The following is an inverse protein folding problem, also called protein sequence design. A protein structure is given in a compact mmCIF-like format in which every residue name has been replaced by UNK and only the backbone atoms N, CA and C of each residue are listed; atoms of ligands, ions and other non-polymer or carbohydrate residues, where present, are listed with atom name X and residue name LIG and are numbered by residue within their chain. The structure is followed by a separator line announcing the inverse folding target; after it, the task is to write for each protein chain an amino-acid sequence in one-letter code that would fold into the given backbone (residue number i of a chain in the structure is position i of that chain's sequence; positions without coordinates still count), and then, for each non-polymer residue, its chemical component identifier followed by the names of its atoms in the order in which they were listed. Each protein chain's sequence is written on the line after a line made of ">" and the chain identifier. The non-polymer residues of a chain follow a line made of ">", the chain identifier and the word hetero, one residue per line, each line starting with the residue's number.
data_IF_691219253794
#
_entry.id   IF_691219253794
#
_cell.length_a   1.000
_cell.length_b   1.000
_cell.length_c   1.000
_cell.angle_alpha   90.00
_cell.angle_beta   90.00
_cell.angle_gamma   90.00
#
_symmetry.space_group_name_H-M   'P 1'
#
loop_
_entity.id
_entity.type
_entity.pdbx_description
1 polymer ?
#
# COMPACT_ATOMS: atom_id res chain seq x y z
N UNK A 1 17.94 -40.51 39.28
CA UNK A 1 17.12 -40.92 40.28
C UNK A 1 15.81 -40.57 39.71
N UNK A 2 14.98 -41.60 38.38
CA UNK A 2 14.32 -42.15 37.35
C UNK A 2 12.82 -42.11 38.45
N UNK A 3 11.35 -41.69 38.70
CA UNK A 3 9.96 -42.28 38.71
C UNK A 3 9.67 -41.75 37.70
N UNK A 4 9.12 -43.21 36.69
CA UNK A 4 8.18 -43.10 35.95
C UNK A 4 6.83 -43.32 36.38
N UNK A 5 5.81 -42.73 35.67
CA UNK A 5 4.28 -42.69 35.90
C UNK A 5 4.10 -43.10 34.44
N UNK A 6 3.29 -44.24 34.22
CA UNK A 6 2.84 -44.40 33.38
C UNK A 6 0.96 -43.94 33.19
N UNK A 7 1.16 -43.33 31.83
CA UNK A 7 -0.03 -42.80 31.61
C UNK A 7 -0.66 -44.00 30.88
N UNK A 8 -2.23 -44.39 31.69
CA UNK A 8 -3.17 -45.26 31.02
C UNK A 8 -3.34 -44.97 29.69
N UNK A 9 -3.61 -45.63 28.63
CA UNK A 9 -4.88 -45.67 27.23
C UNK A 9 -6.53 -45.39 27.76
N UNK A 10 -6.80 -44.43 27.29
CA UNK A 10 -8.65 -44.64 27.26
C UNK A 10 -9.46 -43.78 28.45
N UNK A 11 -9.37 -42.36 27.81
CA UNK A 11 -10.49 -41.55 28.63
C UNK A 11 -10.67 -40.64 27.77
N UNK A 12 -11.95 -40.50 26.89
CA UNK A 12 -12.34 -39.44 26.25
C UNK A 12 -12.63 -38.32 27.43
N UNK A 13 -11.68 -36.82 27.84
CA UNK A 13 -12.61 -35.79 28.24
C UNK A 13 -12.46 -34.55 27.29
N UNK A 14 -13.32 -33.98 26.62
CA UNK A 14 -13.44 -33.01 26.12
C UNK A 14 -14.00 -32.21 27.08
N UNK A 15 -13.34 -30.89 27.37
CA UNK A 15 -13.96 -29.96 28.13
C UNK A 15 -15.20 -29.30 28.25
N UNK A 16 -15.71 -28.85 29.00
CA UNK A 16 -17.28 -28.36 29.47
C UNK A 16 -16.78 -27.04 29.01
N UNK A 17 -17.85 -26.37 27.94
CA UNK A 17 -18.45 -24.83 27.96
C UNK A 17 -19.37 -24.82 29.02
N UNK A 18 -19.29 -23.55 29.47
CA UNK A 18 -20.49 -23.14 30.47
C UNK A 18 -22.05 -22.56 29.20
N UNK A 19 -22.76 -23.30 29.60
CA UNK A 19 -24.22 -23.35 28.94
C UNK A 19 -25.05 -22.55 29.90
N UNK A 20 -25.68 -20.94 29.18
CA UNK A 20 -26.82 -20.79 29.80
C UNK A 20 -27.78 -20.27 29.29
N UNK A 21 -28.67 -21.50 28.68
CA UNK A 21 -30.45 -21.49 27.97
C UNK A 21 -30.86 -21.89 29.70
N UNK A 22 -31.77 -21.18 30.02
CA UNK A 22 -32.73 -21.92 30.77
C UNK A 22 -33.96 -23.10 30.19
N UNK A 23 -33.86 -24.20 31.28
CA UNK A 23 -34.55 -25.36 31.01
C UNK A 23 -35.69 -24.93 31.12
N UNK A 24 -36.67 -24.19 30.79
CA UNK A 24 -38.15 -24.60 30.83
C UNK A 24 -38.78 -23.53 29.84
N UNK A 25 -40.00 -24.77 28.87
CA UNK A 25 -40.65 -24.14 28.11
C UNK A 25 -41.67 -23.13 28.68
N UNK A 26 -42.24 -21.61 28.87
CA UNK A 26 -43.41 -20.83 29.20
C UNK A 26 -44.76 -21.56 28.37
N UNK A 27 -45.71 -21.62 29.09
CA UNK A 27 -46.82 -22.38 28.62
C UNK A 27 -47.75 -21.17 27.95
N UNK A 28 -47.68 -21.78 26.41
CA UNK A 28 -48.92 -20.97 25.25
C UNK A 28 -50.29 -21.69 25.36
N UNK A 29 -50.67 -20.93 26.46
CA UNK A 29 -52.48 -20.42 26.23
C UNK A 29 -53.11 -20.03 27.30
N UNK A 30 -53.37 -18.75 27.57
CA UNK A 30 -54.07 -17.95 28.41
C UNK A 30 -54.44 -16.38 27.46
N UNK A 31 -55.62 -16.17 27.04
CA UNK A 31 -55.93 -15.29 26.33
C UNK A 31 -56.02 -13.70 26.74
N UNK A 32 -54.59 -13.30 26.05
CA UNK A 32 -54.64 -11.64 26.02
C UNK A 32 -55.61 -11.41 24.36
N UNK A 33 -55.90 -9.73 24.57
CA UNK A 33 -56.97 -9.22 24.12
C UNK A 33 -55.94 -8.72 22.56
N UNK A 34 -56.43 -9.44 21.28
CA UNK A 34 -55.52 -8.55 20.17
C UNK A 34 -55.44 -7.48 20.03
N UNK A 35 -55.04 -6.55 20.24
CA UNK A 35 -54.74 -5.24 19.90
C UNK A 35 -55.38 -4.72 18.08
N UNK A 36 -56.34 -4.29 18.37
CA UNK A 36 -57.22 -3.56 17.26
C UNK A 36 -56.56 -2.40 16.56
N UNK A 37 -55.46 -2.91 15.35
CA UNK A 37 -54.77 -1.62 14.59
C UNK A 37 -55.38 -1.50 13.31
N UNK A 38 -56.37 -0.54 13.09
CA UNK A 38 -57.35 -0.84 11.56
C UNK A 38 -55.97 -0.90 10.32
N UNK A 39 -56.59 -2.37 9.50
CA UNK A 39 -55.60 -2.04 8.40
C UNK A 39 -55.34 -0.80 7.73
N UNK A 40 -54.11 -0.53 7.15
CA UNK A 40 -54.37 0.74 6.35
C UNK A 40 -54.31 -0.37 4.82
N UNK A 41 -55.37 0.05 4.16
CA UNK A 41 -55.92 -0.18 2.90
C UNK A 41 -54.67 0.55 1.92
N UNK A 42 -54.26 -0.06 1.39
CA UNK A 42 -53.07 0.35 0.12
C UNK A 42 -54.24 0.60 -0.81
N UNK A 43 -54.37 2.11 -0.73
CA UNK A 43 -55.31 2.88 -1.99
C UNK A 43 -53.99 3.09 -2.72
N UNK A 44 -53.42 2.91 -4.17
CA UNK A 44 -52.89 3.37 -5.08
C UNK A 44 -52.52 4.81 -5.11
N UNK A 45 -51.27 5.07 -5.19
CA UNK A 45 -50.55 6.42 -5.34
C UNK A 45 -49.11 5.67 -6.61
N UNK A 46 -49.16 6.08 -7.64
CA UNK A 46 -48.18 5.99 -8.82
C UNK A 46 -46.62 5.83 -8.34
N UNK A 47 -46.02 4.59 -8.80
CA UNK A 47 -44.63 4.68 -8.81
C UNK A 47 -43.95 6.00 -9.59
N UNK A 48 -43.57 6.70 -9.49
CA UNK A 48 -42.40 8.17 -9.75
C UNK A 48 -40.94 7.91 -9.22
N UNK A 49 -40.59 7.26 -9.97
CA UNK A 49 -38.64 7.68 -10.13
C UNK A 49 -37.99 7.98 -9.14
N UNK A 50 -37.87 7.55 -7.75
CA UNK A 50 -37.12 7.65 -6.56
C UNK A 50 -35.92 7.87 -6.24
N UNK A 51 -35.26 7.29 -7.51
CA UNK A 51 -33.49 6.80 -7.87
C UNK A 51 -33.00 8.10 -8.34
N UNK A 52 -33.91 8.61 -9.20
CA UNK A 52 -32.80 9.91 -10.26
C UNK A 52 -33.03 11.00 -9.16
N UNK A 53 -34.35 11.31 -8.20
CA UNK A 53 -34.56 12.23 -6.73
C UNK A 53 -33.44 12.35 -6.17
N UNK A 54 -33.02 11.04 -5.66
CA UNK A 54 -31.97 10.53 -4.39
C UNK A 54 -30.60 10.37 -4.96
N UNK A 55 -30.38 10.51 -6.09
CA UNK A 55 -29.19 10.33 -7.00
C UNK A 55 -28.74 12.21 -7.27
N UNK A 56 -29.66 12.68 -7.49
CA UNK A 56 -29.44 13.99 -7.81
C UNK A 56 -29.81 14.69 -6.51
N UNK A 57 -29.99 14.40 -5.17
CA UNK A 57 -30.46 15.04 -3.56
C UNK A 57 -28.41 14.44 -3.75
N UNK A 58 -28.41 13.25 -3.86
CA UNK A 58 -26.75 13.17 -3.43
C UNK A 58 -25.55 13.89 -3.85
N UNK A 59 -26.04 14.01 -5.20
CA UNK A 59 -25.05 14.87 -6.06
C UNK A 59 -25.07 16.62 -5.65
N UNK A 60 -26.45 16.80 -4.85
CA UNK A 60 -26.20 18.30 -4.57
C UNK A 60 -26.18 18.27 -2.72
N UNK A 61 -25.86 17.51 -2.12
CA UNK A 61 -25.48 17.10 -1.07
C UNK A 61 -23.84 17.43 -1.23
N UNK A 62 -23.36 16.27 -1.79
CA UNK A 62 -22.07 16.75 -2.30
C UNK A 62 -21.22 17.88 -2.71
N UNK A 63 -22.29 18.29 -3.84
CA UNK A 63 -21.87 19.70 -4.03
C UNK A 63 -22.05 20.85 -3.50
N UNK A 64 -22.90 20.73 -2.02
CA UNK A 64 -22.64 21.47 -1.34
C UNK A 64 -22.12 21.83 -0.45
N UNK A 65 -21.60 20.24 0.17
CA UNK A 65 -20.81 20.16 1.58
C UNK A 65 -19.53 20.65 1.17
N UNK A 66 -18.97 20.69 -0.68
CA UNK A 66 -17.60 20.89 -1.03
C UNK A 66 -17.36 22.96 -0.49
N UNK A 67 -19.05 23.22 -0.92
CA UNK A 67 -18.40 24.97 -0.40
C UNK A 67 -19.17 25.29 0.85
N UNK A 68 -19.42 24.20 1.93
CA UNK A 68 -19.76 24.54 3.18
C UNK A 68 -18.32 23.84 3.92
N UNK A 69 -17.25 23.50 3.45
CA UNK A 69 -16.00 23.07 4.29
C UNK A 69 -15.04 24.50 4.91
N UNK A 70 -15.21 24.68 5.99
CA UNK A 70 -14.28 25.42 6.61
C UNK A 70 -16.04 26.78 7.13
N UNK A 71 -17.32 26.45 6.01
CA UNK A 71 -18.19 27.32 6.63
C UNK A 71 -19.53 26.84 6.75
N UNK A 72 -20.11 27.79 7.99
CA UNK A 72 -21.14 27.49 8.84
C UNK A 72 -22.15 27.23 8.11
N UNK A 73 -23.12 26.24 8.01
CA UNK A 73 -24.42 26.18 6.87
C UNK A 73 -25.46 27.14 7.37
N UNK A 74 -25.56 27.84 7.78
CA UNK A 74 -26.63 29.10 8.31
C UNK A 74 -27.33 28.20 9.72
N UNK A 75 -27.35 26.95 9.44
CA UNK A 75 -28.53 26.43 10.17
C UNK A 75 -28.11 26.76 11.85
N UNK A 76 -26.47 26.11 11.93
CA UNK A 76 -25.68 26.08 13.38
C UNK A 76 -26.25 27.67 13.68
N UNK A 77 -26.37 28.97 13.01
CA UNK A 77 -26.67 29.85 13.50
C UNK A 77 -28.10 30.21 13.85
N UNK A 78 -29.06 30.05 13.17
CA UNK A 78 -30.22 29.85 13.46
C UNK A 78 -30.74 28.70 14.21
N UNK A 79 -30.37 28.05 15.37
CA UNK A 79 -30.41 27.50 16.58
C UNK A 79 -30.67 28.25 17.68
N UNK A 80 -31.26 27.85 18.51
CA UNK A 80 -31.68 28.71 19.67
C UNK A 80 -30.41 28.83 20.75
N UNK A 81 -30.38 29.30 21.70
CA UNK A 81 -29.28 29.85 22.45
C UNK A 81 -29.06 28.34 23.10
N UNK A 82 -30.29 27.84 23.66
CA UNK A 82 -30.29 26.51 24.41
C UNK A 82 -29.81 25.30 23.94
N UNK A 83 -30.29 25.26 22.69
CA UNK A 83 -29.42 24.19 22.06
C UNK A 83 -28.21 24.52 21.21
N UNK A 84 -27.95 25.80 21.02
CA UNK A 84 -26.23 26.11 21.08
C UNK A 84 -25.12 25.89 21.83
N UNK A 85 -25.92 26.14 23.49
CA UNK A 85 -25.51 25.94 25.07
C UNK A 85 -25.01 23.80 24.83
N UNK A 86 -26.25 23.54 24.46
CA UNK A 86 -26.11 21.69 24.26
C UNK A 86 -24.96 21.32 23.53
N UNK A 87 -24.62 22.06 21.91
CA UNK A 87 -23.72 22.19 21.06
C UNK A 87 -22.04 21.83 21.91
N UNK A 88 -22.06 23.28 22.27
CA UNK A 88 -20.87 23.66 23.36
C UNK A 88 -20.35 22.48 24.10
N UNK A 89 -22.13 21.88 25.15
CA UNK A 89 -21.44 21.03 25.96
C UNK A 89 -21.26 19.61 25.22
N UNK A 90 -21.31 18.92 23.94
CA UNK A 90 -21.37 18.16 23.41
C UNK A 90 -20.15 17.80 22.69
N UNK A 91 -19.41 19.16 22.36
CA UNK A 91 -18.09 19.50 21.83
C UNK A 91 -16.68 19.03 23.24
N UNK A 92 -17.67 19.62 24.27
CA UNK A 92 -16.93 19.10 25.86
C UNK A 92 -16.72 17.69 25.77
N UNK A 93 -17.77 16.82 25.46
CA UNK A 93 -17.78 15.54 25.88
C UNK A 93 -17.29 14.99 24.33
N UNK A 94 -16.95 15.61 23.13
CA UNK A 94 -15.52 15.32 22.51
C UNK A 94 -14.54 15.25 22.82
N UNK A 95 -14.06 16.48 23.45
CA UNK A 95 -12.74 16.53 23.73
C UNK A 95 -12.27 15.68 24.53
N UNK A 96 -13.24 15.24 25.98
CA UNK A 96 -13.10 13.67 26.53
C UNK A 96 -13.06 12.32 25.64
N UNK A 97 -13.85 12.38 24.77
CA UNK A 97 -13.61 11.13 23.71
C UNK A 97 -12.19 11.28 23.42
N UNK A 98 -11.98 12.24 22.72
CA UNK A 98 -10.65 12.30 21.99
C UNK A 98 -9.19 12.22 23.19
N UNK A 99 -9.13 12.43 24.38
CA UNK A 99 -8.72 12.37 25.25
C UNK A 99 -8.43 10.96 25.66
N UNK A 100 -9.50 10.20 25.78
CA UNK A 100 -9.42 8.65 25.90
C UNK A 100 -8.89 8.15 24.40
N UNK A 101 -9.29 8.06 23.17
CA UNK A 101 -9.19 7.86 21.86
C UNK A 101 -7.10 7.52 21.60
N UNK A 102 -6.89 9.23 22.21
CA UNK A 102 -5.40 9.38 22.44
C UNK A 102 -4.89 8.26 23.14
N UNK A 103 -4.91 8.37 24.37
CA UNK A 103 -4.85 7.27 25.50
C UNK A 103 -4.61 5.94 25.32
N UNK A 104 -5.44 5.23 24.20
CA UNK A 104 -5.86 4.07 23.45
C UNK A 104 -4.65 3.91 22.79
N UNK A 105 -4.22 4.86 21.55
CA UNK A 105 -3.46 4.61 20.91
C UNK A 105 -1.82 4.42 21.52
N UNK A 106 -1.88 5.88 22.55
CA UNK A 106 -0.42 5.12 23.27
C UNK A 106 -0.21 3.82 23.80
N UNK A 107 -1.57 3.29 24.25
CA UNK A 107 -1.16 2.44 25.03
C UNK A 107 -1.03 0.96 23.84
N UNK A 108 -1.94 0.87 21.98
CA UNK A 108 -1.54 0.20 21.14
C UNK A 108 0.23 0.24 21.03
N UNK A 109 0.73 1.92 21.01
CA UNK A 109 2.31 1.68 20.52
C UNK A 109 2.89 1.06 21.64
N UNK A 110 2.81 1.30 22.85
CA UNK A 110 3.43 0.24 23.58
C UNK A 110 3.32 -1.41 23.75
N UNK A 111 2.29 -1.55 23.22
CA UNK A 111 1.99 -2.65 22.94
C UNK A 111 2.78 -3.23 21.51
N UNK A 112 2.81 -2.49 20.53
CA UNK A 112 3.63 -2.87 19.42
C UNK A 112 5.15 -3.00 19.57
N UNK A 113 5.54 -2.05 21.08
CA UNK A 113 6.72 -1.99 21.23
C UNK A 113 7.28 -2.90 21.71
N UNK A 114 6.29 -3.84 22.48
CA UNK A 114 6.62 -5.23 23.44
C UNK A 114 6.58 -6.18 22.46
N UNK A 115 5.98 -6.21 21.44
CA UNK A 115 6.41 -7.29 20.40
C UNK A 115 7.07 -7.34 19.65
N UNK A 116 7.34 -6.03 18.84
CA UNK A 116 8.75 -6.17 18.58
C UNK A 116 10.37 -6.63 19.23
N UNK A 117 10.25 -6.31 20.72
CA UNK A 117 10.95 -7.00 21.40
C UNK A 117 11.03 -8.30 21.43
N UNK A 118 9.82 -9.04 21.65
CA UNK A 118 10.06 -10.46 21.69
C UNK A 118 10.13 -10.98 19.41
N UNK A 119 10.06 -9.79 18.78
CA UNK A 119 9.85 -10.80 17.39
C UNK A 119 11.65 -10.39 16.79
N UNK A 120 12.61 -9.47 17.43
CA UNK A 120 14.34 -9.48 17.40
C UNK A 120 14.34 -10.56 17.35
N UNK A 121 14.41 -11.55 18.33
CA UNK A 121 15.60 -12.78 17.93
C UNK A 121 14.85 -13.52 16.54
N UNK A 122 13.87 -13.47 16.19
CA UNK A 122 13.86 -13.94 15.40
C UNK A 122 14.04 -13.12 13.71
N UNK A 123 14.12 -12.36 13.80
CA UNK A 123 14.45 -10.88 12.63
C UNK A 123 16.30 -11.60 12.96
N UNK A 124 16.80 -11.67 13.92
CA UNK A 124 18.70 -12.34 14.04
C UNK A 124 18.55 -13.18 13.79
N UNK A 125 17.90 -13.86 13.94
CA UNK A 125 17.88 -15.25 13.75
C UNK A 125 17.71 -15.38 11.92
N UNK A 126 16.59 -14.30 11.29
CA UNK A 126 16.12 -14.60 10.02
C UNK A 126 17.28 -13.87 9.26
N UNK A 127 18.39 -12.98 10.07
CA UNK A 127 19.26 -12.24 9.21
C UNK A 127 20.76 -13.31 9.61
N UNK A 128 20.59 -14.07 10.39
CA UNK A 128 22.03 -14.71 10.74
C UNK A 128 21.97 -15.89 9.29
N UNK A 129 20.68 -16.36 9.07
CA UNK A 129 20.41 -17.42 7.68
C UNK A 129 20.91 -16.29 6.50
N UNK A 130 20.26 -15.40 6.15
CA UNK A 130 20.85 -14.80 4.98
C UNK A 130 21.67 -14.24 4.96
N UNK A 131 22.21 -13.61 5.81
CA UNK A 131 24.03 -12.57 5.33
C UNK A 131 24.73 -13.68 5.81
N UNK A 132 24.47 -13.75 7.39
CA UNK A 132 26.60 -14.74 7.98
C UNK A 132 26.09 -16.21 7.56
N UNK A 133 25.54 -16.42 6.51
CA UNK A 133 25.43 -18.49 6.47
C UNK A 133 25.30 -18.99 7.38
N UNK A 134 24.12 -18.65 8.80
CA UNK A 134 24.37 -19.46 9.71
C UNK A 134 23.90 -20.94 9.47
N UNK A 135 24.40 -22.21 9.82
CA UNK A 135 23.33 -23.53 9.37
C UNK A 135 21.83 -23.19 10.11
N UNK A 136 20.78 -24.28 9.55
CA UNK A 136 19.71 -24.00 9.62
C UNK A 136 19.57 -25.28 10.58
N UNK A 137 18.44 -25.10 11.65
CA UNK A 137 18.47 -26.46 12.48
C UNK A 137 17.34 -27.09 11.89
N UNK A 138 17.29 -28.52 12.37
CA UNK A 138 16.49 -29.51 11.97
C UNK A 138 14.67 -29.12 11.99
N UNK A 139 14.54 -28.40 12.70
CA UNK A 139 13.79 -27.86 13.47
C UNK A 139 12.98 -27.07 12.55
N UNK A 140 13.56 -25.82 12.14
CA UNK A 140 13.52 -25.01 11.28
C UNK A 140 13.26 -25.26 9.45
N UNK A 141 14.17 -26.46 9.60
CA UNK A 141 13.66 -27.17 7.99
C UNK A 141 12.53 -27.77 8.11
N UNK A 142 12.33 -28.47 9.20
CA UNK A 142 11.00 -29.48 9.21
C UNK A 142 9.89 -28.45 8.88
N UNK A 143 9.95 -27.39 9.68
CA UNK A 143 8.73 -26.20 9.99
C UNK A 143 8.54 -25.42 8.71
N UNK A 144 9.60 -25.12 8.06
CA UNK A 144 9.61 -24.84 6.68
C UNK A 144 9.43 -25.43 5.43
N UNK A 145 9.60 -26.98 5.53
CA UNK A 145 8.94 -28.10 4.53
C UNK A 145 7.62 -28.23 4.90
N UNK A 146 7.12 -28.18 5.98
CA UNK A 146 5.75 -28.13 6.46
C UNK A 146 4.44 -27.28 6.19
N UNK A 147 5.29 -26.22 6.21
CA UNK A 147 4.64 -24.60 5.10
C UNK A 147 4.88 -24.80 4.27
N UNK A 148 5.68 -25.00 3.09
CA UNK A 148 5.87 -24.97 1.53
C UNK A 148 5.38 -26.11 1.09
N UNK A 149 4.95 -27.00 1.86
CA UNK A 149 4.09 -27.94 1.51
C UNK A 149 2.50 -27.68 1.57
N UNK A 150 1.91 -26.74 2.42
CA UNK A 150 0.89 -26.25 2.45
C UNK A 150 0.46 -25.18 1.30
N UNK A 151 2.06 -24.35 1.07
CA UNK A 151 1.57 -23.47 0.33
C UNK A 151 1.78 -23.53 -1.16
N UNK A 152 2.38 -24.77 -1.90
CA UNK A 152 2.72 -25.47 -3.14
C UNK A 152 2.55 -26.78 -2.77
N UNK A 153 1.02 -27.30 -3.06
CA UNK A 153 1.58 -28.85 -2.75
C UNK A 153 2.12 -29.91 -4.16
N UNK A 154 2.06 -29.16 -5.00
CA UNK A 154 2.10 -29.40 -6.79
C UNK A 154 3.82 -29.65 -7.09
N UNK A 155 4.32 -28.32 -6.75
CA UNK A 155 5.76 -27.79 -7.47
C UNK A 155 6.48 -27.53 -6.18
N UNK A 156 7.26 -27.56 -5.34
CA UNK A 156 7.70 -27.10 -4.29
C UNK A 156 9.73 -27.40 -4.27
N UNK A 157 9.72 -26.30 -4.52
CA UNK A 157 11.40 -26.02 -5.51
C UNK A 157 12.05 -26.23 -3.88
N UNK A 158 11.64 -25.92 -2.64
CA UNK A 158 12.28 -25.46 -1.57
C UNK A 158 12.46 -27.32 -0.84
N UNK A 159 11.69 -28.42 -1.32
CA UNK A 159 11.82 -29.90 -0.87
C UNK A 159 12.98 -30.46 -1.37
N UNK A 160 14.15 -29.69 -1.05
CA UNK A 160 15.79 -29.77 -1.47
C UNK A 160 15.84 -31.07 -0.42
N UNK A 161 17.17 -31.96 -0.55
CA UNK A 161 17.77 -32.64 0.41
C UNK A 161 18.37 -31.61 1.10
N UNK A 162 18.63 -31.89 2.80
CA UNK A 162 19.59 -30.72 3.68
C UNK A 162 20.71 -31.09 3.06
N UNK A 163 21.41 -29.65 2.62
CA UNK A 163 22.88 -29.29 2.61
C UNK A 163 23.18 -28.77 3.71
N UNK A 164 24.61 -29.73 4.03
CA UNK A 164 25.14 -29.51 5.46
C UNK A 164 25.90 -27.88 5.19
N UNK A 165 26.43 -27.43 4.03
CA UNK A 165 27.23 -26.49 3.71
C UNK A 165 26.31 -25.05 3.94
N UNK A 166 26.50 -24.37 4.70
CA UNK A 166 25.56 -23.26 5.03
C UNK A 166 26.31 -22.53 3.52
N UNK A 167 24.90 -21.55 3.25
CA UNK A 167 25.14 -20.45 2.04
C UNK A 167 24.49 -19.35 2.65
N UNK A 168 24.85 -18.11 2.09
CA UNK A 168 24.01 -17.10 2.42
C UNK A 168 23.13 -16.71 1.38
N UNK A 169 21.85 -16.05 1.33
CA UNK A 169 20.86 -15.81 0.06
C UNK A 169 21.06 -14.29 -0.47
N UNK A 170 21.78 -14.49 -1.43
CA UNK A 170 22.24 -13.38 -2.53
C UNK A 170 21.37 -12.75 -2.83
N UNK A 171 21.15 -11.64 -2.70
CA UNK A 171 20.32 -10.03 -2.94
C UNK A 171 19.00 -10.51 -2.41
N UNK A 172 18.74 -10.69 -1.37
CA UNK A 172 17.61 -10.95 -0.77
C UNK A 172 16.82 -9.92 -0.34
N UNK A 173 17.33 -8.83 0.22
CA UNK A 173 16.59 -7.57 0.84
C UNK A 173 16.35 -6.95 -1.27
N UNK A 174 17.33 -7.09 -1.86
CA UNK A 174 17.09 -6.47 -3.33
C UNK A 174 15.67 -7.03 -3.97
N UNK A 175 15.51 -8.27 -3.68
CA UNK A 175 14.66 -8.70 -4.63
C UNK A 175 13.25 -8.97 -3.93
N UNK A 176 13.49 -8.50 -2.53
CA UNK A 176 12.10 -8.13 -1.78
C UNK A 176 11.42 -7.16 -2.00
N UNK A 177 12.40 -6.13 -1.69
CA UNK A 177 11.72 -4.70 -2.35
C UNK A 177 11.50 -4.27 -3.71
N UNK A 178 11.94 -5.42 -4.75
CA UNK A 178 11.75 -5.47 -6.29
C UNK A 178 10.28 -5.92 -6.73
N UNK A 179 10.02 -7.14 -5.42
CA UNK A 179 8.78 -7.80 -5.20
C UNK A 179 7.76 -6.16 -4.31
N UNK A 180 8.02 -5.87 -3.99
CA UNK A 180 6.73 -4.99 -3.89
C UNK A 180 6.76 -3.36 -4.58
N UNK A 181 5.15 -3.91 -4.98
CA UNK A 181 4.74 -3.09 -6.28
C UNK A 181 5.24 -1.45 -5.98
N UNK A 182 4.64 -0.66 -5.21
CA UNK A 182 5.19 0.80 -4.91
C UNK A 182 6.83 1.20 -4.94
N UNK A 183 7.32 0.05 -3.98
CA UNK A 183 8.76 0.22 -4.33
C UNK A 183 9.27 -0.52 -5.66
N UNK A 184 9.38 -1.39 -6.48
CA UNK A 184 9.55 -1.39 -7.48
C UNK A 184 9.80 -0.93 -8.64
N UNK A 185 9.23 0.30 -8.61
CA UNK A 185 8.74 1.90 -8.98
C UNK A 185 10.08 2.51 -8.76
N UNK A 186 10.00 2.95 -7.57
CA UNK A 186 11.47 3.66 -7.22
C UNK A 186 13.00 3.25 -7.48
N UNK A 187 12.93 1.53 -7.47
CA UNK A 187 14.36 0.98 -7.74
C UNK A 187 14.32 0.99 -8.92
N UNK A 188 15.70 1.98 -9.38
CA UNK A 188 16.32 2.02 -10.48
C UNK A 188 17.26 0.70 -11.00
N UNK A 189 17.59 0.35 -12.40
CA UNK A 189 18.69 -0.12 -12.42
C UNK A 189 20.35 -0.08 -11.78
N UNK A 190 20.27 1.24 -11.70
CA UNK A 190 21.55 1.85 -10.88
C UNK A 190 21.30 1.88 -9.59
N UNK A 191 20.11 1.67 -8.63
CA UNK A 191 19.89 1.41 -7.39
C UNK A 191 20.42 -0.07 -7.01
N UNK A 192 20.04 -0.75 -7.75
CA UNK A 192 20.32 -2.11 -7.71
C UNK A 192 21.49 -2.65 -7.37
N UNK A 193 22.60 -2.05 -8.01
CA UNK A 193 23.73 -2.26 -7.47
C UNK A 193 24.19 -1.92 -6.23
N UNK A 194 23.76 -0.72 -5.76
CA UNK A 194 23.75 -0.45 -3.87
C UNK A 194 22.97 -1.64 -3.27
N UNK A 195 21.88 -1.64 -3.57
CA UNK A 195 20.87 -2.44 -2.69
C UNK A 195 21.16 -3.96 -2.87
N UNK A 196 22.31 -4.17 -3.67
CA UNK A 196 22.96 -5.61 -3.50
C UNK A 196 23.71 -5.77 -2.17
N UNK A 197 24.03 -4.71 -1.35
CA UNK A 197 24.98 -4.45 -0.70
C UNK A 197 24.23 -4.66 1.15
N UNK A 198 22.79 -4.41 0.85
CA UNK A 198 21.99 -4.54 2.05
C UNK A 198 21.61 -5.92 2.59
N UNK A 199 22.44 -6.00 4.12
CA UNK A 199 22.22 -6.88 4.69
C UNK A 199 20.75 -7.01 5.63
N UNK A 200 20.46 -6.04 5.90
CA UNK A 200 19.36 -5.87 6.86
C UNK A 200 18.74 -5.00 6.55
N UNK A 201 17.20 -4.87 7.05
CA UNK A 201 16.17 -3.69 7.38
C UNK A 201 15.53 -4.06 8.49
N UNK A 202 15.74 -3.06 9.07
CA UNK A 202 15.07 -3.56 10.62
C UNK A 202 14.49 -1.73 11.23
N UNK A 203 13.28 -1.85 12.39
CA UNK A 203 12.14 -0.88 12.40
C UNK A 203 12.49 -0.81 14.26
N UNK A 204 12.98 0.85 14.34
CA UNK A 204 12.62 1.10 16.06
C UNK A 204 12.01 2.16 16.07
N UNK A 205 10.87 1.60 17.73
CA UNK A 205 10.26 2.47 17.32
C UNK A 205 11.06 4.39 18.45
N UNK A 206 10.48 4.89 18.40
CA UNK A 206 11.38 6.28 18.98
C UNK A 206 10.96 6.11 20.47
N UNK A 207 12.22 5.98 21.55
CA UNK A 207 11.84 5.75 22.90
C UNK A 207 10.62 6.90 23.34
N UNK A 208 10.33 6.55 24.05
CA UNK A 208 9.41 7.29 25.11
C UNK A 208 9.54 8.47 26.04
N UNK A 209 11.01 8.55 25.87
CA UNK A 209 11.61 9.77 26.72
C UNK A 209 11.34 10.73 25.23
N UNK A 210 11.03 10.67 23.92
CA UNK A 210 10.93 11.41 23.39
C UNK A 210 9.31 12.16 23.55
N UNK A 211 9.05 13.65 23.03
CA UNK A 211 8.41 14.11 23.21
C UNK A 211 6.83 13.65 21.99
N UNK A 212 7.47 13.33 21.07
CA UNK A 212 6.47 13.02 19.85
C UNK A 212 6.63 11.53 19.68
N UNK A 213 5.89 10.63 19.39
CA UNK A 213 5.83 9.11 18.93
C UNK A 213 6.60 8.98 17.54
N UNK A 214 6.67 8.03 17.07
CA UNK A 214 7.51 7.85 15.75
C UNK A 214 7.89 6.47 15.84
N UNK A 215 8.44 5.98 14.47
CA UNK A 215 9.31 5.03 14.17
C UNK A 215 10.36 5.38 13.36
N UNK A 216 11.68 4.75 13.06
CA UNK A 216 12.79 4.93 12.28
C UNK A 216 12.93 3.56 11.59
N UNK A 217 13.48 3.31 10.48
CA UNK A 217 13.81 2.65 9.47
C UNK A 217 15.44 2.79 9.70
N UNK A 218 15.95 1.27 9.60
CA UNK A 218 17.13 1.04 9.58
C UNK A 218 17.67 0.83 8.51
N UNK A 219 18.41 0.72 7.14
CA UNK A 219 18.55 -0.24 6.34
C UNK A 219 20.55 -0.18 6.43
N UNK A 220 20.77 -1.58 6.87
CA UNK A 220 22.23 -2.43 7.44
C UNK A 220 22.98 -2.60 6.10
N UNK A 221 23.73 -1.93 5.13
CA UNK A 221 24.47 -2.02 4.43
C UNK A 221 26.10 -2.77 4.61
N UNK A 222 26.48 -3.59 3.97
CA UNK A 222 27.97 -4.09 3.66
C UNK A 222 28.65 -3.10 3.09
N UNK A 223 30.03 -3.05 3.68
CA UNK A 223 31.31 -2.18 2.74
C UNK A 223 30.85 -2.21 1.64
N UNK A 224 30.73 -1.06 0.53
CA UNK A 224 30.25 -0.71 -0.50
C UNK A 224 30.81 0.10 -1.34
N UNK A 225 31.08 0.18 -2.83
CA UNK A 225 31.71 1.13 -3.73
C UNK A 225 30.77 2.49 -3.75
N UNK A 226 29.43 2.87 -2.76
CA UNK A 226 28.84 3.50 -3.71
C UNK A 226 28.87 4.55 -2.32
N UNK A 227 28.55 3.92 -1.33
CA UNK A 227 28.51 5.31 -0.67
C UNK A 227 29.47 4.73 1.09
N UNK A 228 29.70 5.93 1.90
CA UNK A 228 30.75 5.56 3.30
C UNK A 228 29.64 4.74 4.11
N UNK A 229 28.71 5.35 4.18
CA UNK A 229 27.10 4.91 5.35
C UNK A 229 27.30 3.24 5.64
N UNK A 230 27.54 2.95 6.45
CA UNK A 230 27.38 1.18 7.22
C UNK A 230 25.99 1.70 7.34
N UNK A 231 25.09 2.23 7.97
CA UNK A 231 23.72 2.71 8.04
C UNK A 231 22.78 3.37 7.25
N UNK A 232 21.93 3.81 6.78
CA UNK A 232 21.02 4.43 6.43
C UNK A 232 19.74 4.43 7.26
N UNK A 233 19.34 5.92 7.53
CA UNK A 233 17.99 5.96 8.90
C UNK A 233 16.73 6.34 8.30
N UNK A 234 15.85 6.23 8.07
CA UNK A 234 14.71 7.13 7.84
C UNK A 234 13.84 6.89 8.96
N UNK A 235 13.21 7.99 9.67
CA UNK A 235 12.66 8.44 10.69
C UNK A 235 11.20 8.87 10.32
N UNK A 236 10.59 8.48 10.78
CA UNK A 236 9.12 9.21 10.56
C UNK A 236 8.07 9.67 12.27
N UNK A 237 8.60 10.51 12.32
CA UNK A 237 7.74 11.32 13.89
C UNK A 237 6.29 11.82 13.39
N UNK A 238 5.25 11.17 14.64
CA UNK A 238 3.93 11.84 14.30
C UNK A 238 3.99 12.91 15.14
N UNK A 239 2.49 13.36 15.04
CA UNK A 239 2.08 14.47 15.94
C UNK A 239 1.74 13.58 17.30
N UNK A 240 1.73 15.04 18.38
CA UNK A 240 1.46 14.51 19.41
C UNK A 240 0.20 13.91 20.38
N UNK A 241 -0.91 14.53 19.25
CA UNK A 241 -2.63 14.19 19.26
C UNK A 241 -2.76 13.27 17.77
N UNK A 242 -3.62 12.12 18.13
CA UNK A 242 -3.96 11.52 17.19
C UNK A 242 -5.01 12.66 16.61
N UNK A 243 -5.17 12.13 14.93
CA UNK A 243 -6.03 12.84 13.75
C UNK A 243 -7.43 13.03 13.98
N UNK A 244 -7.93 13.06 13.34
CA UNK A 244 -9.66 13.09 13.24
C UNK A 244 -10.39 11.52 13.15
N UNK A 245 -9.22 10.82 12.30
CA UNK A 245 -9.86 8.99 12.31
C UNK A 245 -9.49 8.69 13.86
N UNK A 246 -8.77 9.24 14.41
CA UNK A 246 -8.41 8.46 15.60
C UNK A 246 -6.99 8.00 15.74
N UNK A 247 -6.53 8.15 14.63
CA UNK A 247 -5.04 7.24 14.36
C UNK A 247 -3.75 8.68 14.90
N UNK A 248 -2.16 7.94 14.64
CA UNK A 248 -1.12 8.60 13.99
C UNK A 248 -1.35 9.61 12.94
N UNK A 249 -1.06 10.78 13.31
CA UNK A 249 -1.10 11.54 11.55
C UNK A 249 0.82 11.98 11.83
N UNK A 250 0.98 11.75 10.78
CA UNK A 250 2.58 12.53 10.45
C UNK A 250 3.05 13.52 10.64
N UNK A 251 4.29 14.09 11.21
CA UNK A 251 4.29 15.43 11.44
C UNK A 251 5.62 15.90 10.45
N UNK A 252 6.56 14.68 10.67
CA UNK A 252 7.72 15.12 9.62
C UNK A 252 8.59 13.69 9.04
N UNK A 253 8.88 13.71 7.66
CA UNK A 253 10.34 12.42 8.04
C UNK A 253 11.19 13.19 7.80
N UNK A 254 12.64 12.48 8.64
CA UNK A 254 13.87 12.37 8.64
C UNK A 254 14.36 11.59 7.80
N UNK A 255 15.12 11.97 6.75
CA UNK A 255 16.04 11.07 6.14
C UNK A 255 17.90 11.19 6.73
N UNK A 256 18.48 10.66 6.02
CA UNK A 256 19.64 10.05 6.61
C UNK A 256 20.44 10.83 5.16
N UNK A 257 21.45 11.70 5.51
CA UNK A 257 22.62 11.86 4.36
C UNK A 257 23.55 11.13 3.84
N UNK A 258 23.56 10.63 2.84
CA UNK A 258 24.51 9.85 2.18
C UNK A 258 25.34 10.32 1.66
N UNK A 259 27.13 9.80 1.92
CA UNK A 259 27.75 10.17 2.00
C UNK A 259 28.44 9.20 0.72
N UNK A 260 28.02 9.69 0.00
CA UNK A 260 28.40 9.14 -1.72
C UNK A 260 29.92 9.08 -1.99
N UNK A 261 30.56 7.99 -2.24
CA UNK A 261 32.06 7.73 -3.19
C UNK A 261 32.11 8.88 -4.81
N UNK A 262 33.26 9.24 -4.48
CA UNK A 262 33.40 9.89 -5.87
C UNK A 262 32.94 9.34 -7.04
N UNK A 263 31.96 9.69 -7.94
CA UNK A 263 31.60 9.58 -9.10
C UNK A 263 29.90 8.25 -8.88
N UNK A 264 29.76 8.54 -7.78
CA UNK A 264 28.88 7.43 -7.28
C UNK A 264 27.65 7.98 -7.01
N UNK A 265 27.00 8.90 -6.70
CA UNK A 265 25.69 9.33 -6.06
C UNK A 265 25.29 9.00 -7.41
N UNK A 266 24.07 8.33 -6.73
CA UNK A 266 22.89 7.96 -7.58
C UNK A 266 22.08 8.80 -7.96
N UNK A 267 21.43 9.58 -6.88
CA UNK A 267 20.49 10.48 -7.02
C UNK A 267 20.93 11.49 -7.79
N UNK A 268 21.84 11.71 -8.86
CA UNK A 268 22.71 13.06 -9.76
C UNK A 268 23.34 11.98 -10.93
N UNK A 269 22.67 13.09 -12.02
CA UNK A 269 23.47 12.83 -13.22
C UNK A 269 23.77 13.91 -13.67
N UNK A 270 25.26 14.01 -13.93
CA UNK A 270 26.36 14.20 -14.39
C UNK A 270 26.24 14.87 -15.92
N UNK A 271 26.11 16.01 -15.87
CA UNK A 271 25.83 16.63 -17.91
C UNK A 271 27.70 16.95 -17.74
N UNK A 272 28.27 16.33 -18.96
CA UNK A 272 29.63 17.36 -19.56
C UNK A 272 29.33 18.37 -20.24
N UNK A 273 29.40 19.72 -20.22
CA UNK A 273 29.17 20.78 -21.21
C UNK A 273 30.67 21.42 -21.02
N UNK A 274 30.74 21.19 -22.71
CA UNK A 274 32.13 22.41 -23.13
C UNK A 274 31.45 23.70 -22.95
N UNK A 275 32.36 24.08 -22.11
CA UNK A 275 32.44 25.92 -21.82
C UNK A 275 33.48 26.55 -23.01
N UNK A 276 33.31 27.10 -24.23
CA UNK A 276 34.09 28.15 -24.89
C UNK A 276 34.43 29.67 -23.76
N UNK A 277 35.06 29.81 -23.52
CA UNK A 277 35.75 31.12 -23.00
C UNK A 277 35.61 32.16 -24.48
N UNK A 278 34.60 32.89 -24.87
CA UNK A 278 34.40 33.83 -25.77
C UNK A 278 35.56 35.02 -26.19
N UNK A 279 35.94 35.02 -25.52
CA UNK A 279 36.89 36.30 -24.86
C UNK A 279 38.72 35.57 -25.10
N UNK A 280 39.08 34.39 -24.59
CA UNK A 280 39.72 34.02 -24.65
C UNK A 280 40.20 32.49 -25.44
N UNK A 281 38.98 32.34 -26.14
CA UNK A 281 39.04 30.56 -26.77
C UNK A 281 39.49 29.57 -26.04
N UNK A 282 39.75 29.91 -24.30
CA UNK A 282 39.35 28.64 -23.61
C UNK A 282 38.42 27.87 -23.67
N UNK A 283 38.94 26.47 -23.72
CA UNK A 283 37.60 25.10 -23.49
C UNK A 283 37.72 24.61 -22.31
N UNK A 284 36.76 24.79 -21.85
CA UNK A 284 36.72 24.15 -20.12
C UNK A 284 35.65 23.10 -20.25
N UNK A 285 35.79 22.05 -19.68
CA UNK A 285 34.74 21.20 -19.07
C UNK A 285 34.10 21.88 -18.18
N UNK A 286 32.75 21.52 -17.77
CA UNK A 286 32.07 21.90 -17.11
C UNK A 286 31.01 21.22 -16.61
N UNK A 287 31.31 19.85 -15.81
CA UNK A 287 30.36 18.96 -15.58
C UNK A 287 29.13 19.48 -14.33
N UNK A 288 28.35 19.91 -14.50
CA UNK A 288 26.55 20.23 -14.18
C UNK A 288 25.92 19.03 -13.20
N UNK A 289 25.41 18.86 -12.38
CA UNK A 289 24.60 17.63 -11.86
C UNK A 289 23.42 18.60 -11.99
N UNK A 290 22.17 17.21 -12.32
CA UNK A 290 20.98 17.34 -12.39
C UNK A 290 20.29 16.03 -11.50
N UNK A 291 19.47 16.69 -10.13
CA UNK A 291 18.65 15.61 -10.16
C UNK A 291 17.98 14.89 -10.47
N UNK A 292 17.90 13.29 -10.23
CA UNK A 292 17.63 12.15 -11.36
C UNK A 292 16.40 11.75 -10.24
N UNK A 293 16.14 10.37 -10.91
CA UNK A 293 15.07 9.49 -9.99
C UNK A 293 16.22 8.38 -9.79
N UNK A 294 15.77 7.38 -8.03
CA UNK A 294 16.91 6.90 -7.76
C UNK A 294 15.57 6.53 -6.16
N UNK A 295 15.90 5.45 -5.81
CA UNK A 295 15.51 5.07 -4.62
C UNK A 295 16.14 5.62 -3.41
N UNK A 296 17.39 6.37 -3.52
CA UNK A 296 18.14 6.81 -2.19
C UNK A 296 17.50 8.81 -2.12
N UNK A 297 16.65 9.08 -2.89
CA UNK A 297 16.02 10.02 -2.50
C UNK A 297 15.06 9.91 -1.65
N UNK A 298 14.45 8.53 -1.54
CA UNK A 298 14.03 8.20 -0.11
C UNK A 298 14.64 8.45 1.29
N UNK A 299 15.84 8.88 1.38
CA UNK A 299 16.65 9.40 2.44
C UNK A 299 16.58 10.69 2.67
N UNK A 300 16.09 11.82 1.53
CA UNK A 300 15.64 12.87 1.44
C UNK A 300 14.35 13.50 1.48
N UNK A 301 13.69 12.69 2.14
CA UNK A 301 12.06 13.35 2.29
C UNK A 301 12.03 14.71 1.75
N UNK A 302 10.86 14.95 1.24
CA UNK A 302 10.20 16.54 0.72
C UNK A 302 9.44 16.89 2.21
N UNK A 303 10.06 17.95 2.21
CA UNK A 303 9.78 19.36 3.57
C UNK A 303 8.29 19.63 3.21
N UNK A 304 7.49 19.62 4.21
CA UNK A 304 6.41 20.03 4.25
C UNK A 304 6.46 21.68 4.26
N UNK A 305 5.75 22.38 4.00
CA UNK A 305 5.99 24.43 4.09
C UNK A 305 5.52 24.62 5.23
N UNK A 306 5.90 25.45 5.64
CA UNK A 306 5.43 26.32 6.66
C UNK A 306 4.10 26.95 6.54
N UNK A 307 4.00 26.75 7.69
CA UNK A 307 1.84 27.13 7.73
C UNK A 307 2.20 28.67 7.62
N UNK A 308 3.05 29.60 7.49
CA UNK A 308 3.35 31.03 7.16
C UNK A 308 3.48 31.44 5.89
N UNK A 309 4.48 30.14 5.32
CA UNK A 309 4.78 30.34 3.97
C UNK A 309 3.36 29.60 2.97
N UNK A 310 2.27 29.10 3.17
CA UNK A 310 1.23 28.90 2.68
C UNK A 310 0.16 29.73 2.91
N UNK A 311 0.39 30.52 3.99
CA UNK A 311 -0.60 31.90 3.72
C UNK A 311 -0.15 32.73 3.37
N UNK A 312 0.82 33.18 3.61
CA UNK A 312 1.42 34.07 2.24
C UNK A 312 2.02 34.32 1.09
N UNK A 313 1.26 32.75 0.64
CA UNK A 313 1.68 32.08 -0.76
C UNK A 313 2.70 32.38 -1.87
N UNK A 314 3.50 31.59 -0.88
CA UNK A 314 5.04 32.09 -1.56
C UNK A 314 5.24 30.62 -2.40
N UNK A 315 4.33 29.63 -2.03
CA UNK A 315 4.28 28.34 -2.57
C UNK A 315 2.84 28.75 -3.01
N UNK A 316 2.96 28.44 -4.68
CA UNK A 316 1.49 27.70 -5.12
C UNK A 316 0.64 26.67 -5.11
N UNK A 317 -0.38 26.91 -5.32
CA UNK A 317 -1.18 25.84 -5.21
C UNK A 317 -1.02 24.87 -5.67
N UNK A 318 0.03 24.73 -7.19
CA UNK A 318 0.05 23.45 -7.46
C UNK A 318 1.41 23.04 -7.35
N UNK A 319 2.34 23.51 -6.94
CA UNK A 319 3.40 23.35 -6.16
C UNK A 319 3.39 22.53 -4.72
N UNK A 320 2.19 23.24 -4.33
CA UNK A 320 1.72 22.31 -3.02
C UNK A 320 0.98 21.21 -2.86
N UNK A 321 0.19 20.82 -4.20
CA UNK A 321 -0.62 19.68 -4.25
C UNK A 321 0.37 18.43 -4.72
N UNK A 322 1.69 18.89 -5.60
CA UNK A 322 2.32 18.23 -5.78
C UNK A 322 3.91 17.32 -4.75
N UNK A 323 3.49 18.68 -3.78
CA UNK A 323 4.95 18.51 -2.29
C UNK A 323 3.68 17.33 -1.83
N UNK A 324 2.29 17.52 -0.87
CA UNK A 324 1.56 16.66 -0.54
C UNK A 324 1.60 15.40 -1.30
N UNK A 325 1.37 15.35 -2.64
CA UNK A 325 1.14 13.62 -2.75
C UNK A 325 2.59 13.08 -2.76
N UNK A 326 3.96 13.99 -3.00
CA UNK A 326 5.18 13.26 -2.42
C UNK A 326 4.97 12.65 -1.03
N UNK A 327 4.81 13.51 -0.30
CA UNK A 327 4.94 13.63 1.04
C UNK A 327 3.94 12.37 1.67
N UNK A 328 2.89 12.06 0.93
CA UNK A 328 2.07 10.92 0.83
C UNK A 328 2.75 9.55 0.79
N UNK A 329 3.26 9.19 -0.76
CA UNK A 329 3.91 8.86 -1.15
C UNK A 329 5.24 8.09 -0.17
N UNK A 330 5.83 8.92 0.52
CA UNK A 330 6.96 9.00 1.13
C UNK A 330 6.43 7.98 2.55
N UNK A 331 5.66 8.50 3.17
CA UNK A 331 4.80 7.61 4.17
C UNK A 331 4.07 6.74 3.89
N UNK A 332 3.31 6.38 3.10
CA UNK A 332 3.19 5.11 2.17
C UNK A 332 3.83 3.79 2.09
N UNK A 333 5.05 4.38 1.29
CA UNK A 333 6.13 3.35 1.52
C UNK A 333 7.15 2.78 2.41
N UNK A 334 6.83 3.85 3.73
CA UNK A 334 7.38 3.94 4.99
C UNK A 334 6.47 3.05 5.89
N UNK A 335 4.82 2.85 5.86
CA UNK A 335 4.24 2.22 6.33
C UNK A 335 4.35 0.58 5.69
N UNK A 336 4.60 0.42 4.29
CA UNK A 336 4.37 -1.08 3.83
C UNK A 336 5.93 -1.64 3.90
N UNK A 337 6.71 -0.43 4.07
CA UNK A 337 8.65 -1.23 4.74
C UNK A 337 8.23 -1.59 6.14
N UNK A 338 7.41 -1.31 7.24
CA UNK A 338 7.23 -1.25 8.72
C UNK A 338 6.48 -2.47 8.94
N UNK A 339 5.13 -2.34 8.22
CA UNK A 339 3.73 -3.25 8.51
C UNK A 339 3.74 -4.70 7.62
N UNK A 340 4.31 -4.34 6.32
CA UNK A 340 4.27 -5.43 5.29
C UNK A 340 5.73 -6.05 5.04
N UNK A 341 6.83 -5.37 5.02
CA UNK A 341 7.77 -6.11 4.05
C UNK A 341 8.81 -6.37 5.40
N UNK A 342 9.22 -5.31 6.48
CA UNK A 342 10.18 -5.94 7.62
C UNK A 342 9.63 -7.77 7.95
N UNK A 343 7.82 -7.46 8.05
CA UNK A 343 7.61 -9.03 8.77
C UNK A 343 7.19 -9.62 7.74
N UNK A 344 7.37 -9.64 7.07
CA UNK A 344 6.65 -10.63 5.25
C UNK A 344 7.58 -10.54 4.53
N UNK A 345 8.95 -10.40 4.62
CA UNK A 345 9.84 -10.56 4.21
C UNK A 345 10.60 -11.66 3.32
N UNK A 346 10.14 -12.47 3.76
CA UNK A 346 10.25 -14.14 3.09
C UNK A 346 9.13 -14.09 1.95
N UNK A 347 7.97 -13.69 1.93
CA UNK A 347 6.95 -13.97 1.76
C UNK A 347 7.08 -13.16 0.01
N UNK A 348 7.58 -12.06 0.38
CA UNK A 348 8.06 -11.26 -0.81
C UNK A 348 9.28 -11.57 -1.97
N UNK A 349 10.20 -12.39 -0.78
CA UNK A 349 11.44 -12.61 -1.54
C UNK A 349 10.70 -13.95 -2.62
N UNK A 350 9.98 -14.66 -2.08
CA UNK A 350 9.34 -15.91 -2.72
C UNK A 350 8.61 -15.40 -3.59
N UNK A 351 7.71 -14.21 -3.94
CA UNK A 351 6.66 -14.10 -4.63
C UNK A 351 5.48 -13.98 -4.23
N UNK A 352 5.73 -14.63 -3.04
CA UNK A 352 4.16 -15.56 -2.46
C UNK A 352 3.20 -13.90 -2.10
N UNK A 353 3.85 -13.31 -1.45
CA UNK A 353 3.53 -11.88 -1.40
C UNK A 353 2.40 -11.23 -2.57
N UNK A 354 3.07 -11.10 -3.55
CA UNK A 354 2.41 -10.52 -4.78
C UNK A 354 0.85 -11.10 -4.78
N UNK A 355 0.61 -12.10 -4.96
CA UNK A 355 -0.85 -13.06 -4.60
C UNK A 355 -1.60 -11.96 -3.74
N UNK A 356 -1.30 -12.25 -2.17
CA UNK A 356 -2.32 -11.20 -1.60
C UNK A 356 -2.41 -9.44 -1.69
N UNK A 357 -1.17 -9.46 -2.72
CA UNK A 357 -1.32 -7.75 -2.46
C UNK A 357 -2.20 -7.44 -4.00
N UNK A 358 -2.21 -8.47 -4.77
CA UNK A 358 -2.97 -8.13 -6.44
C UNK A 358 -4.36 -8.89 -5.99
N UNK A 359 -4.91 -9.75 -4.83
CA UNK A 359 -5.82 -9.90 -4.46
C UNK A 359 -6.87 -8.87 -3.92
N UNK A 360 -6.59 -7.52 -3.15
CA UNK A 360 -6.41 -6.66 -2.86
C UNK A 360 -7.67 -5.38 -3.61
N UNK A 361 -6.80 -5.67 -4.58
CA UNK A 361 -7.45 -4.93 -5.81
C UNK A 361 -8.55 -5.57 -6.69
N UNK A 362 -9.00 -6.73 -6.64
CA UNK A 362 -9.92 -7.89 -7.33
C UNK A 362 -11.40 -7.84 -6.45
N UNK A 363 -11.42 -7.07 -5.42
CA UNK A 363 -12.31 -7.30 -4.34
C UNK A 363 -13.46 -6.39 -4.68
N UNK A 364 -13.44 -5.45 -5.32
CA UNK A 364 -14.64 -4.69 -5.59
C UNK A 364 -15.56 -4.50 -6.97
N UNK A 365 -14.51 -5.42 -7.47
CA UNK A 365 -15.54 -5.71 -8.83
C UNK A 365 -16.15 -7.09 -8.99
N UNK A 366 -17.37 -7.04 -7.87
CA UNK A 366 -18.54 -8.27 -7.94
C UNK A 366 -19.62 -7.07 -8.34
N UNK A 367 -19.45 -6.57 -9.79
CA UNK A 367 -20.77 -6.50 -10.43
C UNK A 367 -22.07 -6.89 -9.86
N UNK A 368 -23.16 -6.94 -9.62
CA UNK A 368 -24.04 -7.42 -9.49
C UNK A 368 -24.51 -8.08 -10.33
N UNK A 369 -24.19 -9.44 -11.22
CA UNK A 369 -24.85 -10.02 -12.71
C UNK A 369 -26.42 -10.21 -11.82
N UNK A 370 -27.73 -9.07 -12.00
CA UNK A 370 -28.70 -9.20 -11.57
C UNK A 370 -29.23 -10.60 -12.81
N UNK A 371 -29.84 -11.47 -12.05
CA UNK A 371 -30.61 -12.82 -12.01
C UNK A 371 -32.12 -11.98 -12.57
N UNK A 372 -32.13 -12.01 -13.60
CA UNK A 372 -33.06 -11.54 -14.86
C UNK A 372 -33.48 -12.97 -15.34
N UNK A 373 -34.57 -14.11 -14.31
CA UNK A 373 -34.76 -14.91 -14.84
C UNK A 373 -36.01 -14.62 -15.30
N UNK A 374 -37.09 -15.17 -16.71
CA UNK A 374 -37.54 -14.30 -17.26
C UNK A 374 -39.07 -14.49 -17.34
N UNK A 375 -39.87 -13.81 -18.14
CA UNK A 375 -41.20 -14.22 -19.17
C UNK A 375 -41.38 -13.73 -20.36
N UNK A 376 -41.85 -14.97 -20.71
CA UNK A 376 -42.23 -14.55 -22.27
C UNK A 376 -43.46 -14.28 -22.28
N UNK A 377 -44.02 -13.16 -23.33
CA UNK A 377 -45.21 -12.99 -23.80
C UNK A 377 -44.73 -12.80 -25.48
N UNK A 378 -45.39 -13.97 -26.18
CA UNK A 378 -45.58 -13.80 -27.84
C UNK A 378 -47.13 -12.63 -27.82
N UNK A 379 -46.53 -11.67 -28.89
CA UNK A 379 -48.07 -11.58 -29.72
C UNK A 379 -47.31 -11.18 -31.19
N UNK A 380 -48.52 -11.82 -32.30
CA UNK A 380 -48.07 -11.91 -33.48
C UNK A 380 -48.53 -10.12 -34.45
N UNK A 381 -47.17 -9.82 -35.47
CA UNK A 381 -47.96 -9.52 -36.73
C UNK A 381 -47.22 -10.06 -37.66
N UNK A 382 -47.24 -11.13 -38.62
CA UNK A 382 -47.78 -11.55 -39.85
C UNK A 382 -47.70 -11.07 -40.96
N UNK A 383 -46.77 -10.54 -41.92
CA UNK A 383 -47.20 -10.29 -43.21
C UNK A 383 -46.00 -10.29 -44.11
N UNK A 384 -45.51 -11.76 -44.64
CA UNK A 384 -44.87 -11.79 -46.15
C UNK A 384 -44.43 -10.42 -46.84
N UNK A 385 -43.65 -11.86 -47.22
CA UNK A 385 -42.75 -11.92 -48.55
C UNK A 385 -41.57 -11.35 -49.32
N UNK A 386 -41.26 -12.69 -50.01
CA UNK A 386 -40.27 -12.99 -50.74
C UNK A 386 -38.45 -13.03 -50.77
N UNK A 387 -37.64 -14.08 -50.34
CA UNK A 387 -36.19 -14.32 -50.72
C UNK A 387 -36.37 -14.48 -51.97
N UNK A 388 -35.11 -14.60 -52.63
CA UNK A 388 -33.73 -14.95 -52.29
C UNK A 388 -32.90 -14.31 -53.08
N UNK A 389 -31.46 -14.62 -53.48
CA UNK A 389 -30.72 -14.79 -52.62
C UNK A 389 -29.29 -13.78 -52.69
N UNK A 390 -28.08 -14.12 -51.58
CA UNK A 390 -26.93 -13.92 -52.03
C UNK A 390 -26.45 -14.44 -52.91
N UNK A 391 -24.99 -13.92 -53.53
CA UNK A 391 -24.01 -15.21 -52.89
C UNK A 391 -22.45 -14.14 -52.46
N UNK A 392 -22.11 -14.96 -51.17
CA UNK A 392 -20.70 -14.92 -50.85
C UNK A 392 -19.46 -14.56 -52.08
N UNK A 393 -18.57 -14.46 -51.62
CA UNK A 393 -16.78 -14.44 -51.63
C UNK A 393 -15.70 -14.60 -52.73
N UNK A 394 -14.61 -14.22 -52.71
CA UNK A 394 -13.64 -15.18 -52.89
C UNK A 394 -12.85 -13.31 -53.68
N UNK A 395 -11.23 -13.43 -52.77
CA UNK A 395 -10.29 -12.79 -53.49
C UNK A 395 -9.69 -13.13 -54.42
N UNK A 396 -8.57 -12.25 -55.20
CA UNK A 396 -7.42 -12.72 -55.83
C UNK A 396 -7.72 -12.21 -57.47
N UNK A 397 -6.50 -11.20 -57.53
CA UNK A 397 -5.65 -11.41 -58.81
C UNK A 397 -6.23 -10.10 -60.11
N UNK A 398 -4.71 -8.73 -59.58
CA UNK A 398 -3.26 -8.98 -60.53
C UNK A 398 -3.60 -8.15 -61.52
N UNK A 399 -3.04 -6.90 -61.73
CA UNK A 399 -1.93 -6.99 -63.05
C UNK A 399 -1.34 -5.61 -63.07
N UNK A 400 -0.31 -5.71 -63.45
CA UNK A 400 0.99 -4.67 -64.40
C UNK A 400 0.80 -3.14 -63.97
N UNK A 401 2.30 -2.35 -63.87
CA UNK A 401 3.20 -2.84 -64.75
C UNK A 401 3.84 -1.17 -65.15
N UNK A 402 5.08 -1.04 -64.79
CA UNK A 402 6.06 -0.30 -66.04
C UNK A 402 6.42 1.32 -65.50
N UNK A 403 7.92 1.30 -64.82
CA UNK A 403 8.35 2.81 -65.36
C UNK A 403 8.55 3.72 -64.17
N UNK A 404 9.64 3.90 -64.16
CA UNK A 404 11.28 3.62 -64.19
C UNK A 404 12.08 4.76 -63.47
N UNK A 405 12.72 4.56 -62.71
CA UNK A 405 13.90 4.79 -62.25
C UNK A 405 14.72 5.89 -63.83
N UNK A 406 15.43 6.58 -63.37
CA UNK A 406 16.82 6.53 -62.67
C UNK A 406 17.54 7.84 -61.95
N UNK A 407 17.84 7.44 -60.66
CA UNK A 407 19.28 6.48 -60.28
C UNK A 407 20.60 7.65 -60.25
N UNK A 408 21.34 8.29 -59.53
CA UNK A 408 23.04 7.71 -59.03
C UNK A 408 23.29 8.10 -57.96
N UNK A 409 23.60 7.38 -56.69
CA UNK A 409 24.55 6.73 -56.47
C UNK A 409 25.49 7.55 -56.67
N UNK A 410 26.75 8.14 -56.05
CA UNK A 410 27.78 7.49 -54.99
C UNK A 410 28.95 6.86 -56.07
N UNK A 411 30.43 7.31 -55.51
CA UNK A 411 30.84 6.61 -54.37
C UNK A 411 32.27 7.73 -54.10
N UNK A 412 32.78 7.51 -52.52
CA UNK A 412 34.11 7.03 -52.36
C UNK A 412 35.52 8.22 -51.68
N UNK A 413 35.49 7.87 -50.73
CA UNK A 413 37.19 8.24 -49.79
C UNK A 413 37.34 9.43 -49.79
N UNK A 414 38.61 9.88 -48.70
CA UNK A 414 39.50 9.50 -48.31
C UNK A 414 40.13 9.65 -46.55
N UNK A 415 40.40 9.06 -46.37
CA UNK A 415 41.64 8.96 -45.06
C UNK A 415 42.66 10.27 -44.41
N UNK A 416 42.26 9.79 -42.75
CA UNK A 416 43.67 10.46 -41.64
C UNK A 416 44.37 10.87 -42.19
N UNK A 417 44.11 12.08 -41.05
CA UNK A 417 45.63 12.53 -40.11
C UNK A 417 45.02 12.84 -38.84
#
# INVERSE_FOLDING_TARGET
>A
MSSHVPINQHSDITAPTPQNTPLTHAPITAGLPRPTVPDISEDAEPAEDSTAVHEAMLGLVQGRLAGLLGKSSGYIESLSDGTKTSIVALIGVQVKQNELQNQYKRECLELEKKYLELTKPLYERRRALIYTAAVPTPEELDAGAAQAAKDNPEENPFLVPPSTAPAAVPDFWLTVLRNHVGLSELITDRDAGALKYLNDLRIEYLPSSEPKPGFKLIFEFASNEFFENEKLEKTYVYREEVGYSGDFVYDRAIGTEIKWKDEKDLTKEFEIKKQRNKNTNRTRLVRKAHPTESFFNFFSPPVAPSEEAIEEGDIGEEELDELEEKLEIDYQIGEDIKEKIIPRAVDYFTGKALEYDMLSDDEDDYEDEDEDDGDGFEDDVDSDEDDPPAPRRSAGGGRGGRGGLPANVNPEECKQQ
#
